data_IF_894762279186
#
_entry.id   IF_894762279186
#
_cell.length_a   1.000
_cell.length_b   1.000
_cell.length_c   1.000
_cell.angle_alpha   90.00
_cell.angle_beta   90.00
_cell.angle_gamma   90.00
#
_symmetry.space_group_name_H-M   'P 1'
#
loop_
_entity.id
_entity.type
_entity.pdbx_description
1 polymer ?
#
# COMPACT_ATOMS: atom_id res chain seq x y z
N UNK A 1 -13.28 -6.94 -2.42
CA UNK A 1 -12.77 -5.48 -2.04
C UNK A 1 -13.48 -4.93 -1.29
N UNK A 2 -13.76 -4.72 0.25
CA UNK A 2 -14.58 -4.26 0.96
C UNK A 2 -14.02 -2.56 1.48
N UNK A 3 -14.94 -1.87 0.52
CA UNK A 3 -14.66 -0.12 0.62
C UNK A 3 -15.80 0.68 1.08
N UNK A 4 -15.19 1.97 1.67
CA UNK A 4 -15.72 3.13 2.47
C UNK A 4 -16.36 4.05 1.17
N UNK A 5 -15.65 5.07 2.05
CA UNK A 5 -15.77 6.35 1.27
C UNK A 5 -14.62 6.79 0.22
N UNK A 6 -14.89 7.77 -0.47
CA UNK A 6 -14.17 8.14 -1.46
C UNK A 6 -13.02 6.85 -2.30
N UNK A 7 -14.41 5.85 -2.42
CA UNK A 7 -13.23 4.75 -3.34
C UNK A 7 -13.66 4.77 -4.88
N UNK A 8 -14.17 5.55 -4.93
CA UNK A 8 -14.40 5.57 -6.63
C UNK A 8 -12.74 5.60 -7.85
N UNK A 9 -11.89 6.40 -7.57
CA UNK A 9 -10.30 6.01 -8.06
C UNK A 9 -10.02 4.71 -7.78
N UNK A 10 -10.17 3.79 -6.56
CA UNK A 10 -10.04 2.52 -6.33
C UNK A 10 -10.81 1.64 -7.19
N UNK A 11 -11.94 1.43 -6.75
CA UNK A 11 -13.02 0.78 -7.42
C UNK A 11 -12.60 0.52 -9.04
N UNK A 12 -12.41 2.09 -9.69
CA UNK A 12 -12.47 1.96 -10.89
C UNK A 12 -10.68 1.19 -11.57
N UNK A 13 -9.80 0.96 -10.36
CA UNK A 13 -8.58 0.43 -10.70
C UNK A 13 -8.76 -0.83 -10.35
N UNK A 14 -9.42 -1.16 -9.61
CA UNK A 14 -9.67 -2.98 -9.41
C UNK A 14 -10.55 -3.55 -10.48
N UNK A 15 -11.62 -2.82 -10.89
CA UNK A 15 -11.91 -3.16 -12.24
C UNK A 15 -11.72 -3.27 -13.70
N UNK A 16 -10.69 -2.35 -13.45
CA UNK A 16 -10.04 -2.71 -14.84
C UNK A 16 -8.56 -3.17 -14.51
N UNK A 17 -7.96 -3.01 -13.81
CA UNK A 17 -7.16 -4.11 -13.40
C UNK A 17 -7.04 -5.59 -13.59
N UNK A 18 -7.54 -6.20 -12.93
CA UNK A 18 -8.33 -7.55 -12.55
C UNK A 18 -9.30 -7.81 -12.76
N UNK A 19 -9.49 -7.95 -14.49
CA UNK A 19 -10.49 -8.38 -14.77
C UNK A 19 -10.27 -10.29 -15.37
N UNK A 20 -11.15 -10.62 -14.68
CA UNK A 20 -11.33 -11.97 -14.23
C UNK A 20 -12.41 -12.64 -15.32
N UNK A 21 -12.34 -13.35 -16.34
CA UNK A 21 -13.44 -14.48 -17.14
C UNK A 21 -14.40 -15.09 -16.39
N UNK A 22 -15.74 -14.72 -16.63
CA UNK A 22 -16.74 -14.76 -16.16
C UNK A 22 -17.03 -16.59 -16.32
N UNK A 23 -16.55 -17.15 -17.29
CA UNK A 23 -16.58 -18.04 -17.43
C UNK A 23 -15.45 -19.37 -16.59
N UNK A 24 -14.73 -18.73 -15.57
CA UNK A 24 -14.00 -19.91 -14.99
C UNK A 24 -14.63 -19.13 -13.71
N UNK A 25 -15.89 -18.71 -13.16
CA UNK A 25 -16.53 -18.59 -12.12
C UNK A 25 -15.82 -17.65 -11.10
N UNK A 26 -14.55 -16.75 -11.46
CA UNK A 26 -13.94 -16.09 -10.47
C UNK A 26 -14.28 -14.99 -11.13
N UNK A 27 -14.53 -14.16 -10.08
CA UNK A 27 -14.24 -12.37 -9.78
C UNK A 27 -13.63 -11.71 -9.23
N UNK A 28 -13.27 -10.30 -9.25
CA UNK A 28 -12.83 -9.70 -7.98
C UNK A 28 -13.76 -8.38 -8.21
N UNK A 29 -14.48 -8.06 -7.26
CA UNK A 29 -15.51 -6.71 -7.02
C UNK A 29 -15.43 -6.02 -5.99
N UNK A 30 -15.45 -4.84 -6.20
CA UNK A 30 -15.53 -3.47 -5.12
C UNK A 30 -16.65 -4.02 -4.18
N UNK A 31 -16.81 -3.91 -3.10
CA UNK A 31 -18.42 -3.98 -2.43
C UNK A 31 -18.15 -2.87 -1.23
N UNK A 32 -18.56 -1.74 -1.50
CA UNK A 32 -19.06 -0.39 -0.58
C UNK A 32 -19.75 -0.84 0.13
N UNK A 33 -19.43 -0.07 1.27
CA UNK A 33 -20.34 -0.20 2.74
C UNK A 33 -22.06 0.49 2.46
N UNK A 34 -22.65 -0.82 2.94
CA UNK A 34 -24.35 -0.59 2.35
C UNK A 34 -25.28 -0.49 3.91
N UNK A 35 -24.54 -0.59 4.83
CA UNK A 35 -25.13 -0.23 6.13
C UNK A 35 -26.25 -0.81 6.63
N UNK A 36 -26.22 -2.58 6.28
CA UNK A 36 -26.55 -3.61 6.33
C UNK A 36 -27.02 -3.95 8.26
N UNK A 37 -26.36 -3.32 9.12
CA UNK A 37 -26.69 -3.53 10.29
C UNK A 37 -26.98 -2.08 11.13
N UNK A 38 -27.55 -1.61 10.22
CA UNK A 38 -27.82 -0.15 10.94
C UNK A 38 -27.74 1.45 10.06
N UNK A 39 -27.82 2.53 10.96
CA UNK A 39 -27.37 3.37 9.75
C UNK A 39 -26.02 4.12 10.50
N UNK A 40 -25.13 3.25 10.34
CA UNK A 40 -23.82 3.31 10.29
C UNK A 40 -23.11 3.03 9.32
N UNK A 41 -21.83 3.28 9.06
CA UNK A 41 -20.80 2.64 8.12
C UNK A 41 -20.01 1.88 9.03
N UNK A 42 -18.42 1.11 8.62
CA UNK A 42 -18.06 -0.19 9.19
C UNK A 42 -17.41 0.95 10.50
N UNK A 43 -17.14 0.30 11.48
CA UNK A 43 -17.14 0.70 12.77
C UNK A 43 -15.46 0.50 12.55
N UNK A 44 -15.60 -0.56 12.07
CA UNK A 44 -13.59 -0.88 11.88
C UNK A 44 -13.60 -2.37 10.87
N UNK A 45 -12.33 -2.91 10.91
CA UNK A 45 -12.09 -4.24 9.73
C UNK A 45 -12.67 -5.36 10.29
N UNK A 46 -12.83 -5.21 11.41
CA UNK A 46 -13.74 -6.98 11.44
C UNK A 46 -15.57 -6.61 11.21
N UNK A 47 -15.83 -5.32 11.75
CA UNK A 47 -17.20 -4.83 11.60
C UNK A 47 -17.75 -4.70 9.75
N UNK A 48 -16.45 -4.27 9.10
CA UNK A 48 -16.86 -4.38 7.68
C UNK A 48 -16.85 -5.98 7.31
N UNK A 49 -16.05 -6.69 7.43
CA UNK A 49 -16.36 -7.83 7.25
C UNK A 49 -18.04 -9.17 7.61
N UNK A 50 -17.96 -8.44 9.00
CA UNK A 50 -19.18 -9.08 9.75
C UNK A 50 -20.71 -8.50 8.73
N UNK A 51 -20.79 -6.84 8.08
CA UNK A 51 -21.76 -6.21 7.37
C UNK A 51 -21.67 -6.92 6.17
N UNK A 52 -20.57 -7.56 5.57
CA UNK A 52 -20.83 -8.30 4.29
C UNK A 52 -20.69 -10.05 4.49
N UNK A 53 -20.91 -10.48 5.29
CA UNK A 53 -21.45 -12.10 5.55
C UNK A 53 -21.92 -12.27 4.49
N UNK A 54 -23.17 -11.62 4.06
CA UNK A 54 -23.84 -12.28 2.76
C UNK A 54 -22.80 -12.49 1.59
N UNK A 55 -22.22 -12.39 1.72
CA UNK A 55 -20.78 -12.42 0.64
C UNK A 55 -20.47 -14.04 0.80
N UNK A 56 -19.88 -14.31 1.96
CA UNK A 56 -19.54 -15.14 2.17
C UNK A 56 -20.38 -16.38 2.57
N UNK A 57 -21.93 -15.96 2.65
CA UNK A 57 -22.94 -17.14 2.65
C UNK A 57 -23.34 -17.33 1.38
N UNK A 58 -22.91 -16.35 0.23
CA UNK A 58 -23.57 -16.80 -1.10
C UNK A 58 -22.22 -17.93 -2.17
N UNK A 59 -20.94 -17.42 -1.72
CA UNK A 59 -20.10 -18.03 -2.17
C UNK A 59 -19.44 -19.32 -1.26
N UNK A 60 -19.74 -19.32 0.13
CA UNK A 60 -19.75 -20.91 0.83
C UNK A 60 -17.73 -21.03 0.54
N UNK A 61 -16.96 -20.41 1.23
CA UNK A 61 -15.74 -20.47 1.05
C UNK A 61 -15.47 -22.03 2.50
N UNK A 62 -14.46 -22.43 1.95
CA UNK A 62 -13.86 -23.00 3.01
C UNK A 62 -13.13 -22.40 3.92
N UNK A 63 -12.18 -21.39 3.47
CA UNK A 63 -11.34 -20.62 3.94
C UNK A 63 -11.41 -19.12 3.80
N UNK A 64 -11.05 -18.07 4.67
CA UNK A 64 -10.87 -16.70 4.20
C UNK A 64 -9.62 -16.33 4.41
N UNK A 65 -9.27 -15.60 3.49
CA UNK A 65 -7.71 -14.95 3.35
C UNK A 65 -8.06 -13.17 3.98
N UNK A 66 -8.32 -12.77 4.62
CA UNK A 66 -7.95 -11.40 5.17
C UNK A 66 -6.58 -10.86 4.40
N UNK A 67 -6.81 -9.34 3.82
CA UNK A 67 -5.37 -8.82 3.64
C UNK A 67 -5.60 -7.29 3.55
N UNK A 68 -4.68 -6.75 4.25
CA UNK A 68 -4.52 -5.45 4.43
C UNK A 68 -4.25 -4.22 2.97
N UNK A 69 -5.13 -3.27 2.94
CA UNK A 69 -4.41 -2.92 1.36
C UNK A 69 -3.66 -1.59 1.60
N UNK A 70 -2.58 -1.56 2.84
CA UNK A 70 -1.64 -0.38 2.94
C UNK A 70 -0.30 -0.76 2.98
N UNK A 71 -0.30 -1.73 2.58
CA UNK A 71 1.19 -2.13 2.33
C UNK A 71 1.57 -3.16 1.35
N UNK A 72 3.00 -2.65 0.98
CA UNK A 72 3.94 -3.23 -0.16
C UNK A 72 4.74 -4.18 0.22
N UNK A 73 4.60 -5.61 -0.40
CA UNK A 73 4.70 -6.58 -0.04
C UNK A 73 4.76 -7.41 -1.62
N UNK A 74 5.36 -9.01 -1.55
CA UNK A 74 5.37 -9.55 -2.74
C UNK A 74 4.80 -10.80 -1.92
N UNK A 75 3.96 -11.77 -2.43
CA UNK A 75 3.47 -13.02 -1.15
C UNK A 75 2.60 -14.05 -2.14
N UNK A 76 3.38 -15.22 -1.75
CA UNK A 76 2.39 -16.49 -2.65
C UNK A 76 1.28 -16.46 -1.18
N UNK A 77 0.47 -16.39 -1.63
CA UNK A 77 -0.81 -16.49 -0.52
C UNK A 77 -1.58 -18.33 -0.07
N UNK A 78 -1.25 -18.88 -1.30
CA UNK A 78 -1.30 -20.37 -1.37
C UNK A 78 -0.76 -21.33 -1.03
N UNK A 79 0.88 -20.34 -0.47
CA UNK A 79 1.51 -21.20 0.72
C UNK A 79 1.60 -21.28 2.12
N UNK A 80 0.80 -20.14 2.74
CA UNK A 80 0.57 -19.39 3.64
C UNK A 80 -1.26 -20.23 4.21
N UNK A 81 -2.02 -20.29 3.03
CA UNK A 81 -2.98 -21.31 2.58
C UNK A 81 -2.90 -22.61 3.25
N UNK A 82 -2.13 -23.14 2.96
CA UNK A 82 -1.75 -24.84 3.34
C UNK A 82 -1.45 -24.88 3.94
N UNK A 83 -0.08 -23.95 4.73
CA UNK A 83 0.56 -23.89 5.87
C UNK A 83 -1.10 -23.89 7.33
N UNK A 84 -1.72 -23.13 6.85
CA UNK A 84 -3.02 -23.19 7.85
C UNK A 84 -3.85 -24.24 7.76
N UNK A 85 -4.09 -25.01 6.58
CA UNK A 85 -4.28 -26.09 6.62
C UNK A 85 -4.02 -27.01 7.37
N UNK A 86 -2.40 -27.40 7.00
CA UNK A 86 -1.71 -28.13 7.58
C UNK A 86 -1.49 -27.91 9.21
N UNK A 87 -1.59 -26.63 9.69
CA UNK A 87 -1.63 -26.83 11.22
C UNK A 87 -3.24 -27.11 12.02
N UNK A 88 -3.72 -27.32 11.72
CA UNK A 88 -5.03 -27.53 11.67
C UNK A 88 -5.73 -26.72 12.61
N UNK A 89 -5.17 -25.05 12.45
CA UNK A 89 -5.87 -23.85 13.80
C UNK A 89 -6.83 -23.53 12.81
N UNK A 90 -7.52 -22.97 13.74
CA UNK A 90 -8.84 -21.65 12.97
C UNK A 90 -8.25 -20.53 12.72
N UNK A 91 -7.53 -20.00 13.20
CA UNK A 91 -6.89 -18.78 12.73
C UNK A 91 -5.07 -19.23 12.32
N UNK A 92 -4.79 -18.14 11.44
CA UNK A 92 -3.33 -18.00 11.24
C UNK A 92 -2.89 -16.64 10.89
N UNK A 93 -1.98 -16.03 11.64
CA UNK A 93 -1.75 -14.91 11.54
C UNK A 93 -0.05 -14.60 10.89
N UNK A 94 -0.36 -13.71 9.71
CA UNK A 94 1.33 -13.80 8.82
C UNK A 94 2.34 -12.49 9.66
N UNK A 95 3.67 -13.06 9.93
CA UNK A 95 4.61 -12.14 10.82
C UNK A 95 5.68 -11.87 10.33
N UNK A 96 6.33 -11.01 10.20
CA UNK A 96 7.07 -10.54 9.42
C UNK A 96 8.42 -9.92 10.70
N UNK A 97 9.57 -10.01 10.43
CA UNK A 97 10.78 -9.97 11.56
C UNK A 97 11.21 -8.04 11.10
N UNK A 98 10.60 -7.72 12.04
CA UNK A 98 10.93 -6.09 12.25
C UNK A 98 12.10 -5.67 13.32
N UNK A 99 12.25 -4.54 12.87
CA UNK A 99 13.09 -3.74 14.43
C UNK A 99 12.36 -3.28 15.49
N UNK A 100 13.47 -4.07 16.58
CA UNK A 100 12.29 -3.63 17.94
C UNK A 100 11.78 -2.77 18.25
N UNK A 101 12.30 -0.98 17.32
CA UNK A 101 12.13 0.08 17.47
C UNK A 101 10.95 0.41 17.30
N UNK A 102 10.49 -0.30 16.12
CA UNK A 102 9.10 0.13 15.23
C UNK A 102 8.22 -0.60 16.26
N UNK A 103 8.25 -1.45 17.10
CA UNK A 103 7.13 -2.21 17.97
C UNK A 103 6.07 -1.00 18.12
N UNK A 104 6.22 -0.11 18.89
CA UNK A 104 4.91 0.88 18.95
C UNK A 104 3.58 0.99 17.95
N UNK A 105 4.53 1.03 16.94
CA UNK A 105 3.74 1.07 15.65
C UNK A 105 2.82 -0.08 14.93
N UNK A 106 3.44 -1.00 15.53
CA UNK A 106 3.13 -2.75 15.00
C UNK A 106 2.09 -3.76 15.64
N UNK A 107 1.58 -4.48 15.69
CA UNK A 107 1.15 -5.30 16.53
C UNK A 107 2.17 -6.32 16.57
N UNK A 108 2.37 -6.65 17.61
CA UNK A 108 3.41 -8.14 17.58
C UNK A 108 2.89 -9.18 18.57
N UNK A 109 4.00 -10.13 17.91
CA UNK A 109 3.58 -11.48 18.20
C UNK A 109 4.58 -12.37 18.65
N UNK A 110 3.67 -12.21 19.83
CA UNK A 110 5.17 -13.91 21.01
C UNK A 110 4.14 -15.14 20.25
N UNK A 111 4.90 -15.94 19.62
CA UNK A 111 4.35 -17.14 19.24
C UNK A 111 6.02 -18.51 19.68
N UNK A 112 5.13 -19.33 19.97
CA UNK A 112 5.84 -20.81 20.77
C UNK A 112 5.37 -22.09 19.88
N UNK A 113 6.10 -22.99 19.25
CA UNK A 113 6.10 -24.10 18.45
C UNK A 113 4.90 -23.51 17.22
N UNK A 114 5.17 -22.75 16.91
CA UNK A 114 3.94 -22.59 15.75
C UNK A 114 2.52 -21.74 16.02
N UNK A 115 2.03 -21.45 17.18
CA UNK A 115 1.35 -21.14 17.80
C UNK A 115 1.26 -20.16 18.41
N UNK A 116 0.63 -18.63 18.40
CA UNK A 116 1.04 -17.80 19.17
C UNK A 116 0.01 -17.84 20.51
N UNK A 117 0.99 -17.00 22.00
CA UNK A 117 0.51 -17.58 22.75
C UNK A 117 0.59 -15.75 23.11
N UNK A 118 0.53 -14.54 22.34
CA UNK A 118 0.46 -13.58 22.80
C UNK A 118 -0.13 -12.11 21.96
N UNK A 119 -0.28 -11.57 21.65
CA UNK A 119 -1.19 -10.64 20.16
C UNK A 119 -0.93 -9.05 21.14
N UNK A 120 0.02 -8.34 20.72
CA UNK A 120 0.37 -7.21 21.88
C UNK A 120 -0.08 -5.73 20.81
N UNK A 121 -1.54 -5.19 20.40
CA UNK A 121 -1.31 -4.03 19.47
C UNK A 121 -0.49 -2.72 20.05
N UNK A 122 0.79 -2.50 19.52
CA UNK A 122 1.12 -1.11 19.46
C UNK A 122 1.86 -0.79 20.48
N UNK A 123 2.84 -2.18 21.21
CA UNK A 123 3.26 -2.36 22.86
C UNK A 123 4.07 -1.55 23.30
N UNK A 124 4.50 -0.33 24.49
CA UNK A 124 5.27 0.65 24.60
C UNK A 124 6.81 0.08 24.56
N UNK A 125 6.68 -1.18 24.97
CA UNK A 125 7.68 -2.42 24.89
C UNK A 125 7.18 -3.60 24.68
N UNK A 126 8.54 -3.87 23.86
CA UNK A 126 7.92 -5.60 23.03
C UNK A 126 8.97 -6.33 23.54
N UNK A 127 9.57 -7.59 23.74
CA UNK A 127 10.68 -8.44 24.01
C UNK A 127 10.78 -8.65 22.63
N UNK A 128 12.27 -8.67 22.39
CA UNK A 128 12.87 -9.15 21.26
C UNK A 128 12.63 -10.70 21.31
N UNK A 129 12.84 -11.17 19.74
CA UNK A 129 13.08 -12.99 19.33
C UNK A 129 14.02 -13.34 19.93
N UNK A 130 13.95 -14.82 20.15
CA UNK A 130 14.84 -15.44 21.13
C UNK A 130 16.44 -16.09 20.61
N UNK A 131 15.97 -15.67 19.07
CA UNK A 131 17.15 -15.69 18.00
C UNK A 131 17.89 -14.52 17.53
N UNK A 132 16.94 -13.11 17.36
CA UNK A 132 17.36 -11.87 17.53
C UNK A 132 16.94 -11.26 18.11
N UNK A 133 17.36 -10.80 19.34
CA UNK A 133 16.70 -9.91 20.59
C UNK A 133 16.71 -8.29 20.08
N UNK A 134 17.17 -8.05 18.38
CA UNK A 134 17.04 -6.85 17.64
C UNK A 134 15.66 -6.52 17.11
N UNK A 135 14.91 -7.33 17.03
CA UNK A 135 13.79 -8.01 16.14
C UNK A 135 12.50 -8.52 16.89
N UNK A 136 11.42 -7.99 16.81
CA UNK A 136 10.13 -8.52 17.05
C UNK A 136 9.71 -9.01 15.73
N UNK A 137 8.33 -10.05 15.95
CA UNK A 137 7.92 -10.34 14.64
C UNK A 137 6.39 -9.49 14.91
N UNK A 138 6.29 -9.03 13.29
CA UNK A 138 4.76 -8.01 13.60
C UNK A 138 4.32 -8.56 12.86
N UNK A 139 2.83 -8.66 12.92
CA UNK A 139 1.59 -8.89 12.55
C UNK A 139 2.14 -7.83 10.91
N UNK A 140 1.88 -8.79 9.85
CA UNK A 140 1.69 -8.36 8.24
C UNK A 140 0.47 -7.51 8.12
N UNK A 141 -0.76 -7.82 9.24
CA UNK A 141 -2.30 -7.21 9.19
C UNK A 141 -3.06 -8.79 7.77
N UNK A 142 -2.13 -9.46 7.43
CA UNK A 142 -2.54 -10.64 6.61
C UNK A 142 -2.78 -12.10 7.62
N UNK A 143 -4.52 -12.75 7.19
CA UNK A 143 -5.16 -13.36 7.93
C UNK A 143 -5.79 -14.73 7.42
N UNK A 144 -5.00 -15.78 7.96
CA UNK A 144 -6.12 -17.15 7.14
C UNK A 144 -6.97 -17.55 8.05
N UNK A 145 -8.09 -17.85 7.81
CA UNK A 145 -8.96 -18.51 8.93
C UNK A 145 -10.01 -19.67 8.36
N UNK A 146 -10.64 -20.66 9.12
CA UNK A 146 -11.15 -21.52 9.02
C UNK A 146 -12.82 -20.40 8.72
N UNK A 147 -13.47 -20.76 8.05
CA UNK A 147 -14.94 -19.60 7.48
C UNK A 147 -15.74 -19.92 8.71
N UNK A 148 -15.97 -20.73 8.79
CA UNK A 148 -16.92 -21.09 9.98
C UNK A 148 -16.42 -20.30 11.57
N UNK A 149 -15.26 -20.15 11.79
CA UNK A 149 -14.47 -19.72 13.09
C UNK A 149 -14.62 -18.30 13.06
N UNK A 150 -14.32 -18.13 11.95
CA UNK A 150 -14.47 -16.72 12.09
C UNK A 150 -15.46 -15.95 12.14
N UNK A 151 -16.59 -16.54 11.42
CA UNK A 151 -18.18 -16.16 11.24
C UNK A 151 -18.95 -16.08 12.78
N UNK A 152 -18.24 -17.14 13.89
CA UNK A 152 -18.53 -16.61 15.04
C UNK A 152 -17.88 -16.38 15.86
N UNK A 153 -16.49 -15.67 15.57
CA UNK A 153 -15.91 -15.09 16.02
C UNK A 153 -16.41 -13.54 16.00
N UNK A 154 -16.81 -13.35 14.53
CA UNK A 154 -17.40 -11.76 14.23
C UNK A 154 -18.61 -11.70 14.83
N UNK A 155 -19.29 -12.88 15.06
CA UNK A 155 -20.93 -12.37 15.55
C UNK A 155 -20.96 -12.46 16.88
N UNK A 156 -19.61 -12.95 17.79
CA UNK A 156 -19.15 -12.59 18.93
C UNK A 156 -18.59 -11.19 19.28
N UNK A 157 -18.10 -10.87 18.27
CA UNK A 157 -17.00 -9.48 18.75
C UNK A 157 -18.60 -8.27 18.59
N UNK A 158 -19.07 -8.42 17.19
CA UNK A 158 -20.68 -7.47 17.40
C UNK A 158 -21.26 -7.23 18.38
N UNK A 159 -21.71 -8.67 19.42
CA UNK A 159 -22.38 -8.11 20.40
C UNK A 159 -21.64 -7.18 21.62
N UNK A 160 -20.52 -6.88 21.73
CA UNK A 160 -19.61 -6.24 22.63
C UNK A 160 -19.88 -4.63 21.91
N UNK A 161 -20.31 -3.64 22.78
CA UNK A 161 -20.36 -2.21 22.45
C UNK A 161 -19.18 -1.76 23.10
N UNK A 162 -18.07 -2.41 23.73
CA UNK A 162 -16.87 -1.88 23.99
C UNK A 162 -15.78 -2.19 22.81
N UNK A 163 -16.31 -2.98 21.95
CA UNK A 163 -14.95 -3.73 21.04
C UNK A 163 -15.06 -2.23 19.92
N UNK A 164 -13.86 -2.31 19.54
CA UNK A 164 -13.45 -1.49 18.11
C UNK A 164 -13.51 -1.92 17.02
N UNK A 165 -14.03 -3.19 16.88
CA UNK A 165 -14.55 -4.29 15.68
C UNK A 165 -12.99 -4.00 14.91
N UNK A 166 -12.37 -4.71 15.28
CA UNK A 166 -10.61 -4.63 14.99
C UNK A 166 -10.18 -6.17 14.60
N UNK A 167 -9.99 -6.04 13.49
CA UNK A 167 -9.10 -7.52 13.36
C UNK A 167 -7.80 -7.64 14.20
N UNK A 168 -7.09 -6.77 14.04
CA UNK A 168 -5.97 -6.99 15.11
C UNK A 168 -5.95 -6.72 16.54
N UNK A 169 -7.15 -5.69 16.32
CA UNK A 169 -7.14 -5.35 18.12
C UNK A 169 -8.16 -6.50 18.63
N UNK A 170 -9.14 -6.98 18.19
CA UNK A 170 -10.19 -7.57 18.62
C UNK A 170 -10.08 -9.37 18.38
N UNK A 171 -10.53 -9.65 16.84
CA UNK A 171 -10.50 -11.11 16.37
C UNK A 171 -9.40 -11.57 16.52
N UNK A 172 -8.70 -11.45 16.44
CA UNK A 172 -7.22 -12.33 16.33
C UNK A 172 -6.55 -12.46 18.59
N UNK A 173 -6.89 -11.17 19.03
CA UNK A 173 -6.88 -11.48 20.01
C UNK A 173 -8.10 -12.60 20.83
N UNK A 174 -8.95 -12.98 20.22
CA UNK A 174 -10.23 -13.55 20.59
C UNK A 174 -9.55 -15.35 20.34
N UNK A 175 -9.18 -15.06 18.99
CA UNK A 175 -8.33 -16.57 18.74
C UNK A 175 -7.28 -17.19 19.41
N UNK A 176 -6.79 -15.60 20.00
CA UNK A 176 -5.09 -16.12 20.63
C UNK A 176 -5.42 -16.47 22.32
N UNK A 177 -6.49 -16.02 22.78
CA UNK A 177 -7.18 -16.60 24.20
C UNK A 177 -6.79 -17.68 24.24
N UNK A 178 -7.24 -18.34 23.70
CA UNK A 178 -8.27 -19.59 23.16
C UNK A 178 -7.21 -21.25 22.79
N UNK A 179 -5.67 -20.17 22.47
CA UNK A 179 -4.44 -21.12 21.61
C UNK A 179 -5.00 -21.57 20.40
N UNK A 180 -6.00 -20.83 19.83
CA UNK A 180 -6.67 -21.28 18.67
C UNK A 180 -6.00 -20.24 17.10
N UNK A 181 -4.72 -19.50 17.36
CA UNK A 181 -4.07 -19.06 16.16
C UNK A 181 -2.55 -19.40 16.36
N UNK A 182 -2.44 -19.67 14.85
CA UNK A 182 -1.06 -20.16 14.15
C UNK A 182 -0.43 -18.73 13.89
N UNK A 183 0.83 -19.22 13.76
CA UNK A 183 1.46 -18.07 12.91
C UNK A 183 2.28 -18.52 11.68
N UNK A 184 2.32 -18.24 10.93
CA UNK A 184 2.85 -17.63 9.31
C UNK A 184 4.02 -17.23 9.33
N UNK A 185 5.31 -17.61 8.99
CA UNK A 185 7.05 -16.63 9.04
C UNK A 185 6.99 -16.19 7.20
N UNK A 186 6.69 -15.08 7.39
CA UNK A 186 6.65 -14.59 6.06
C UNK A 186 8.31 -15.04 5.57
N UNK A 187 9.18 -15.25 6.20
CA UNK A 187 10.48 -15.96 5.75
C UNK A 187 10.28 -16.95 5.16
N UNK A 188 9.28 -17.96 5.38
CA UNK A 188 9.27 -19.36 4.78
C UNK A 188 8.47 -18.95 3.28
N UNK A 189 7.99 -17.61 3.01
CA UNK A 189 7.20 -17.44 1.45
C UNK A 189 8.06 -17.38 0.61
N UNK A 190 8.48 -18.05 -0.35
CA UNK A 190 9.14 -18.03 -1.53
C UNK A 190 8.08 -17.47 -2.98
N UNK A 191 8.69 -16.74 -3.42
CA UNK A 191 7.71 -15.92 -4.70
C UNK A 191 8.53 -16.24 -5.83
N UNK A 192 8.21 -17.32 -7.27
CA UNK A 192 8.89 -17.10 -8.77
C UNK A 192 9.76 -15.63 -8.49
N UNK A 193 11.53 -15.61 -8.97
CA UNK A 193 11.66 -14.76 -9.34
C UNK A 193 12.22 -13.40 -8.21
N UNK A 194 12.19 -14.00 -6.78
CA UNK A 194 12.53 -13.10 -5.80
C UNK A 194 13.81 -13.61 -5.47
N UNK A 195 14.59 -12.55 -5.27
CA UNK A 195 16.10 -12.67 -4.64
C UNK A 195 16.36 -12.35 -3.16
N UNK A 196 17.64 -12.81 -2.53
CA UNK A 196 17.36 -12.65 -1.50
C UNK A 196 17.85 -11.11 -0.92
N UNK A 197 17.74 -10.20 -2.11
CA UNK A 197 17.16 -8.44 -1.42
C UNK A 197 16.27 -8.34 -1.13
N UNK A 198 15.32 -9.10 -2.11
CA UNK A 198 13.53 -8.21 -1.75
C UNK A 198 13.12 -9.73 -1.59
N UNK A 199 13.57 -10.70 -0.83
CA UNK A 199 12.28 -11.48 -0.04
C UNK A 199 12.23 -11.01 1.18
N UNK A 200 11.73 -11.13 2.23
CA UNK A 200 11.40 -10.45 3.54
C UNK A 200 10.67 -8.64 3.25
N UNK A 201 10.81 -8.48 1.70
CA UNK A 201 10.25 -7.00 1.99
C UNK A 201 8.65 -6.20 2.03
N UNK A 202 8.64 -6.12 2.85
CA UNK A 202 7.34 -5.45 3.34
C UNK A 202 7.30 -4.17 4.00
N UNK A 203 6.70 -3.11 3.48
CA UNK A 203 6.47 -1.89 3.90
C UNK A 203 4.81 -1.38 4.17
N UNK A 204 4.52 -1.04 5.27
CA UNK A 204 2.70 -0.11 5.96
C UNK A 204 3.53 1.09 5.36
N UNK A 205 2.39 1.69 4.27
CA UNK A 205 2.65 2.84 3.29
C UNK A 205 1.41 3.83 3.95
N UNK A 206 0.81 3.53 5.11
CA UNK A 206 -0.37 3.90 5.65
C UNK A 206 -0.44 5.60 5.99
N UNK A 207 0.98 6.48 6.10
CA UNK A 207 1.02 7.76 5.81
C UNK A 207 1.98 8.60 4.78
N UNK A 208 1.59 9.68 4.51
CA UNK A 208 2.25 10.22 3.45
C UNK A 208 3.80 10.31 3.05
N UNK A 209 4.70 10.27 4.86
CA UNK A 209 6.09 10.13 4.59
C UNK A 209 5.59 8.59 4.20
N UNK A 210 6.04 7.61 4.62
CA UNK A 210 5.81 5.91 4.40
C UNK A 210 5.66 6.06 2.51
N UNK A 211 4.67 6.75 1.95
CA UNK A 211 4.55 6.33 0.70
C UNK A 211 5.05 6.67 -0.08
N UNK A 212 5.56 8.25 0.64
CA UNK A 212 6.63 8.95 -0.56
C UNK A 212 8.25 7.97 -0.55
N UNK A 213 8.69 7.41 0.53
CA UNK A 213 9.87 7.14 0.85
C UNK A 213 9.62 5.27 -0.06
N UNK A 214 8.50 5.25 -0.38
CA UNK A 214 8.21 3.74 -0.67
C UNK A 214 8.86 4.12 -2.28
N UNK A 215 8.14 5.08 -2.81
CA UNK A 215 8.51 5.53 -4.07
C UNK A 215 9.78 5.86 -4.55
N UNK A 216 10.63 6.67 -3.53
CA UNK A 216 11.74 6.93 -3.68
C UNK A 216 13.20 5.77 -3.44
N UNK A 217 12.48 4.88 -2.72
CA UNK A 217 13.24 3.49 -2.48
C UNK A 217 13.62 2.88 -4.04
N UNK A 218 12.12 2.88 -4.35
CA UNK A 218 12.12 2.53 -6.59
C UNK A 218 13.29 2.76 -6.91
N UNK A 219 13.42 4.00 -6.68
CA UNK A 219 14.70 4.65 -7.97
C UNK A 219 15.91 4.82 -7.37
N UNK A 220 16.37 3.84 -5.98
CA UNK A 220 17.40 3.67 -5.71
C UNK A 220 18.48 2.94 -6.79
N UNK A 221 19.41 2.91 -6.81
CA UNK A 221 20.59 2.46 -7.32
C UNK A 221 20.44 0.78 -7.30
N UNK A 222 20.24 0.64 -5.97
CA UNK A 222 19.71 -0.80 -6.20
C UNK A 222 18.29 -0.97 -5.09
N UNK A 223 17.24 -0.73 -5.73
CA UNK A 223 15.90 -1.02 -4.81
C UNK A 223 16.11 -2.52 -4.20
N UNK A 224 15.24 -2.70 -3.33
CA UNK A 224 14.71 -3.78 -2.66
C UNK A 224 13.64 -4.33 -2.80
N UNK A 225 12.60 -3.64 -3.12
CA UNK A 225 11.70 -4.06 -3.94
C UNK A 225 11.79 -4.20 -5.75
N UNK A 226 12.30 -5.13 -6.35
CA UNK A 226 12.17 -5.50 -7.65
C UNK A 226 10.62 -4.91 -8.81
N UNK A 227 10.82 -3.86 -9.00
CA UNK A 227 9.34 -4.26 -9.89
C UNK A 227 9.68 -4.59 -11.59
N UNK A 228 11.04 -5.40 -11.71
CA UNK A 228 11.12 -6.23 -12.73
C UNK A 228 11.01 -7.79 -12.34
N UNK A 229 10.93 -8.25 -11.58
CA UNK A 229 10.50 -9.18 -11.55
C UNK A 229 9.71 -10.02 -12.87
N UNK A 230 9.60 -10.57 -13.77
CA UNK A 230 9.02 -10.90 -14.90
C UNK A 230 7.94 -12.42 -14.53
N UNK A 231 8.38 -13.32 -13.63
CA UNK A 231 8.10 -14.42 -12.85
C UNK A 231 7.04 -14.71 -11.95
N UNK A 232 7.05 -13.01 -11.31
CA UNK A 232 5.82 -12.63 -10.46
C UNK A 232 5.65 -11.54 -10.62
N UNK A 233 4.62 -10.73 -11.76
CA UNK A 233 5.14 -9.02 -12.01
C UNK A 233 3.29 -8.65 -11.42
N UNK A 234 4.31 -7.38 -10.50
CA UNK A 234 3.06 -6.85 -10.36
C UNK A 234 2.35 -5.85 -11.12
N UNK A 235 0.89 -6.62 -11.07
CA UNK A 235 -0.51 -6.07 -11.99
C UNK A 235 -0.76 -4.54 -11.87
N UNK A 236 -1.02 -3.71 -12.34
CA UNK A 236 -0.81 -1.96 -12.42
C UNK A 236 -2.33 -1.98 -13.43
N UNK A 237 -3.15 -0.54 -13.69
CA UNK A 237 -3.88 -0.28 -14.18
C UNK A 237 -3.27 0.37 -15.36
N UNK A 238 -3.31 -0.41 -16.68
CA UNK A 238 -2.63 -0.02 -17.85
C UNK A 238 -4.14 0.87 -18.76
N UNK A 239 -3.46 2.18 -18.79
CA UNK A 239 -4.55 3.49 -19.38
C UNK A 239 -4.27 2.85 -20.69
N UNK A 240 -4.26 1.95 -21.25
CA UNK A 240 -4.17 1.27 -22.92
C UNK A 240 -2.59 1.23 -23.53
N UNK A 241 -2.65 1.22 -24.91
CA UNK A 241 -1.05 1.41 -25.27
C UNK A 241 -0.69 2.56 -25.15
N UNK A 242 0.37 2.97 -24.30
CA UNK A 242 0.89 4.89 -24.49
C UNK A 242 2.00 4.51 -25.38
N UNK A 243 2.43 5.72 -25.90
CA UNK A 243 3.73 5.95 -26.45
C UNK A 243 4.32 5.49 -25.29
N UNK A 244 6.14 5.57 -26.16
CA UNK A 244 7.35 5.70 -25.35
C UNK A 244 7.29 7.20 -24.71
N UNK A 245 8.41 7.15 -23.47
CA UNK A 245 8.35 8.27 -23.15
C UNK A 245 9.55 9.03 -23.97
N UNK A 246 9.41 10.77 -23.96
CA UNK A 246 10.15 10.87 -24.87
C UNK A 246 10.89 12.48 -24.26
N UNK A 247 12.02 12.49 -24.26
CA UNK A 247 13.28 13.29 -24.13
C UNK A 247 13.59 14.38 -25.55
N UNK A 248 13.40 15.61 -25.44
CA UNK A 248 13.75 16.74 -26.26
C UNK A 248 14.72 17.61 -26.37
N UNK A 249 15.62 17.62 -27.48
CA UNK A 249 16.89 18.15 -26.89
C UNK A 249 15.92 19.74 -28.31
N UNK A 250 17.11 20.74 -27.84
CA UNK A 250 16.67 21.80 -28.59
C UNK A 250 17.89 22.73 -28.65
N UNK A 251 18.16 23.39 -30.39
CA UNK A 251 19.38 23.87 -30.25
C UNK A 251 19.40 25.33 -29.51
N UNK A 252 18.62 26.11 -29.29
CA UNK A 252 18.74 27.15 -28.39
C UNK A 252 18.90 27.08 -26.98
N UNK A 253 19.98 27.53 -26.36
CA UNK A 253 20.05 27.76 -25.07
C UNK A 253 20.22 26.64 -24.40
N UNK A 254 20.93 25.14 -24.88
CA UNK A 254 21.29 24.41 -24.33
C UNK A 254 19.82 23.66 -23.74
N UNK A 255 18.87 23.75 -24.27
CA UNK A 255 17.56 22.99 -23.55
C UNK A 255 17.34 21.37 -23.60
N UNK A 256 18.19 21.05 -23.02
CA UNK A 256 18.05 19.60 -22.76
C UNK A 256 17.28 18.65 -21.62
N UNK A 257 16.26 17.71 -22.27
CA UNK A 257 14.92 17.00 -21.67
C UNK A 257 15.99 15.85 -21.06
N UNK A 258 16.01 15.99 -19.45
CA UNK A 258 16.68 14.66 -19.55
C UNK A 258 16.44 14.19 -18.01
N UNK A 259 16.55 12.91 -17.48
CA UNK A 259 16.12 12.70 -16.50
C UNK A 259 17.28 11.72 -15.83
N UNK A 260 17.67 11.97 -14.59
CA UNK A 260 18.15 10.92 -13.81
C UNK A 260 18.19 10.34 -12.67
N UNK A 261 18.41 9.26 -12.61
CA UNK A 261 18.31 8.56 -11.03
C UNK A 261 16.71 8.37 -10.75
N UNK A 262 15.78 8.25 -11.96
CA UNK A 262 14.27 8.31 -11.92
C UNK A 262 13.91 7.28 -12.61
N UNK A 263 12.54 7.18 -12.44
CA UNK A 263 11.59 6.57 -12.98
C UNK A 263 10.54 7.16 -14.52
N UNK A 264 10.85 6.93 -15.49
CA UNK A 264 10.08 7.96 -16.53
C UNK A 264 9.22 6.68 -16.84
N UNK A 265 8.03 6.95 -17.00
CA UNK A 265 6.53 6.08 -17.47
C UNK A 265 6.33 6.51 -18.80
N UNK A 266 5.84 5.60 -19.53
CA UNK A 266 5.60 5.87 -20.72
C UNK A 266 4.36 6.63 -21.13
N UNK A 267 4.46 7.50 -22.09
CA UNK A 267 3.58 8.63 -22.29
C UNK A 267 3.82 10.05 -21.90
N UNK A 268 5.07 9.90 -20.88
CA UNK A 268 5.65 11.15 -20.75
C UNK A 268 6.53 11.74 -21.38
N UNK A 269 6.62 13.20 -21.63
CA UNK A 269 7.55 14.37 -22.63
C UNK A 269 8.10 15.29 -21.31
N UNK A 270 9.49 15.06 -21.44
CA UNK A 270 10.30 16.16 -20.89
C UNK A 270 10.99 17.21 -21.86
N UNK A 271 10.12 18.23 -22.26
CA UNK A 271 10.79 19.17 -23.02
C UNK A 271 11.94 20.04 -23.06
N UNK A 272 12.75 19.82 -22.26
CA UNK A 272 13.72 20.47 -22.42
C UNK A 272 13.98 21.02 -20.78
N UNK A 273 13.22 20.32 -20.34
CA UNK A 273 13.40 20.62 -18.49
C UNK A 273 14.65 19.21 -18.01
N UNK A 274 14.82 19.79 -16.57
CA UNK A 274 15.48 18.69 -16.03
C UNK A 274 14.82 17.84 -14.69
N UNK A 275 14.93 16.66 -14.83
CA UNK A 275 14.26 15.87 -13.53
C UNK A 275 15.40 14.77 -13.05
N UNK A 276 15.42 15.05 -11.49
CA UNK A 276 16.80 14.08 -10.57
C UNK A 276 15.75 13.47 -9.51
N UNK A 277 15.95 12.16 -9.29
CA UNK A 277 15.65 11.09 -8.36
C UNK A 277 14.05 11.46 -8.22
N UNK A 278 13.21 11.22 -9.19
CA UNK A 278 11.76 11.12 -9.05
C UNK A 278 10.80 10.52 -9.63
N UNK A 279 9.85 9.98 -9.58
CA UNK A 279 9.17 9.19 -9.77
C UNK A 279 7.81 9.37 -10.94
N UNK A 280 8.17 9.78 -12.49
CA UNK A 280 7.48 10.72 -13.28
C UNK A 280 6.41 9.20 -13.95
N UNK A 281 4.98 9.79 -13.48
CA UNK A 281 3.82 9.05 -13.79
C UNK A 281 3.48 8.79 -15.16
N UNK A 282 2.54 8.01 -15.80
CA UNK A 282 2.01 8.06 -17.13
C UNK A 282 1.74 9.24 -17.54
N UNK A 283 1.58 9.92 -18.48
CA UNK A 283 1.10 11.37 -19.14
C UNK A 283 1.35 12.60 -18.89
N UNK A 284 2.49 12.67 -17.79
CA UNK A 284 3.19 13.52 -17.66
C UNK A 284 3.93 14.49 -18.43
N UNK A 285 4.21 15.98 -18.62
CA UNK A 285 4.32 16.35 -19.20
C UNK A 285 5.33 17.74 -18.46
N UNK A 286 6.59 17.78 -18.51
CA UNK A 286 7.30 18.87 -17.94
C UNK A 286 7.96 19.35 -18.91
N UNK A 287 8.05 20.55 -18.73
CA UNK A 287 8.06 21.70 -20.38
C UNK A 287 9.60 22.47 -19.63
N UNK A 288 9.89 22.91 -20.93
CA UNK A 288 11.37 23.65 -20.80
C UNK A 288 12.05 24.09 -19.54
N UNK A 289 12.83 24.38 -19.33
CA UNK A 289 13.73 25.04 -17.94
C UNK A 289 12.61 24.36 -16.52
N UNK A 290 12.36 23.55 -16.49
CA UNK A 290 11.09 23.32 -15.87
C UNK A 290 12.35 22.45 -14.70
N UNK A 291 12.24 22.46 -13.45
CA UNK A 291 12.96 21.59 -12.44
C UNK A 291 12.38 20.50 -11.60
N UNK A 292 12.39 19.19 -11.75
CA UNK A 292 11.90 18.59 -10.80
C UNK A 292 12.95 17.84 -9.66
N UNK A 293 12.60 17.58 -8.64
CA UNK A 293 13.86 16.73 -8.21
C UNK A 293 13.20 16.04 -6.49
N UNK A 294 13.66 14.93 -6.27
CA UNK A 294 12.92 14.35 -4.87
C UNK A 294 11.20 13.87 -5.19
N UNK A 295 10.62 14.19 -5.89
CA UNK A 295 9.34 14.20 -6.11
C UNK A 295 8.72 13.01 -6.56
N UNK A 296 7.21 12.86 -6.21
CA UNK A 296 6.44 11.67 -7.08
C UNK A 296 5.60 12.71 -7.75
N UNK A 297 5.51 12.48 -9.04
CA UNK A 297 4.54 12.75 -10.01
C UNK A 297 3.51 11.99 -10.27
N UNK A 298 2.05 12.10 -10.14
CA UNK A 298 1.10 10.92 -10.61
C UNK A 298 0.90 11.70 -11.89
N UNK A 299 -0.57 10.20 -12.54
CA UNK A 299 -0.58 10.65 -14.13
C UNK A 299 -1.24 12.40 -14.26
N UNK A 300 -1.03 12.43 -15.37
CA UNK A 300 -1.41 13.51 -16.17
C UNK A 300 -1.31 15.07 -16.10
N UNK A 301 -0.13 14.93 -14.69
CA UNK A 301 0.29 16.03 -14.16
C UNK A 301 0.97 17.29 -15.42
N UNK A 302 0.50 18.35 -15.50
CA UNK A 302 1.77 19.20 -16.28
C UNK A 302 2.53 20.28 -15.39
N UNK A 303 3.41 20.22 -15.44
CA UNK A 303 4.87 21.14 -14.82
C UNK A 303 5.21 22.36 -16.19
N UNK A 304 4.87 23.53 -15.56
CA UNK A 304 5.02 24.60 -16.55
C UNK A 304 6.48 25.00 -16.55
N UNK A 305 6.49 25.90 -17.47
CA UNK A 305 8.21 26.27 -17.93
C UNK A 305 8.78 26.93 -16.99
N UNK A 306 9.89 26.89 -16.51
CA UNK A 306 10.84 27.29 -15.77
C UNK A 306 10.49 27.25 -14.40
N UNK A 307 9.44 26.01 -14.34
CA UNK A 307 8.76 26.19 -12.67
C UNK A 307 9.72 25.31 -11.67
N UNK A 308 9.85 25.18 -10.47
CA UNK A 308 10.35 24.37 -9.44
C UNK A 308 9.56 23.80 -8.93
N UNK A 309 9.60 22.10 -8.47
CA UNK A 309 8.91 20.98 -8.18
C UNK A 309 10.53 20.41 -7.11
N UNK A 310 10.50 20.28 -5.75
CA UNK A 310 11.48 19.96 -4.99
C UNK A 310 10.31 19.44 -3.78
N UNK A 311 10.50 17.71 -3.38
CA UNK A 311 10.26 17.02 -2.25
C UNK A 311 8.75 17.16 -2.22
N UNK A 312 8.19 16.57 -3.46
CA UNK A 312 6.90 17.06 -3.69
C UNK A 312 6.08 15.54 -3.79
N UNK A 313 4.91 15.16 -3.57
CA UNK A 313 3.95 14.82 -3.98
C UNK A 313 3.21 15.52 -4.92
N UNK A 314 2.73 15.35 -6.25
CA UNK A 314 1.75 15.90 -7.42
C UNK A 314 0.99 14.65 -7.21
N UNK A 315 -0.27 14.81 -7.13
CA UNK A 315 -1.14 14.21 -6.75
C UNK A 315 -1.76 14.34 -8.61
N UNK A 316 -2.86 13.47 -9.05
CA UNK A 316 -3.30 13.14 -10.80
C UNK A 316 -3.68 14.29 -11.14
N UNK A 317 -3.04 15.19 -12.79
CA UNK A 317 -3.63 16.30 -12.96
C UNK A 317 -3.51 17.55 -12.49
N UNK A 318 -2.58 17.46 -11.67
CA UNK A 318 -2.24 18.71 -10.81
C UNK A 318 -1.33 19.73 -11.82
N UNK A 319 -1.29 20.82 -12.45
CA UNK A 319 -0.89 21.78 -12.92
C UNK A 319 0.17 22.55 -12.32
N UNK A 320 1.12 22.60 -12.42
CA UNK A 320 2.03 23.39 -11.87
C UNK A 320 2.36 24.80 -12.96
N UNK A 321 1.88 25.92 -12.72
CA UNK A 321 2.13 27.29 -13.50
C UNK A 321 3.62 27.76 -14.13
N UNK A 322 4.15 28.31 -15.23
CA UNK A 322 4.71 28.53 -15.40
C UNK A 322 5.99 29.76 -14.48
N UNK A 323 6.47 29.29 -14.18
CA UNK A 323 7.50 29.82 -12.80
C UNK A 323 7.26 29.72 -11.59
N UNK A 324 6.42 29.02 -11.41
CA UNK A 324 5.79 28.68 -9.92
C UNK A 324 6.67 27.42 -9.28
N UNK A 325 6.67 28.02 -8.49
CA UNK A 325 7.38 26.85 -6.79
C UNK A 325 6.69 26.58 -5.86
N UNK A 326 7.01 24.70 -5.81
CA UNK A 326 6.22 24.05 -5.09
C UNK A 326 7.70 23.25 -3.99
N UNK A 327 7.51 23.10 -2.94
CA UNK A 327 8.09 22.44 -2.26
C UNK A 327 9.21 23.03 -1.63
N UNK A 328 9.66 24.22 -1.68
CA UNK A 328 10.53 25.22 -1.10
C UNK A 328 10.80 25.38 0.08
N UNK A 329 9.25 26.72 -0.17
CA UNK A 329 8.99 27.54 0.59
C UNK A 329 7.78 27.03 1.33
N UNK A 330 7.78 26.20 2.51
CA UNK A 330 6.70 25.17 3.05
C UNK A 330 5.53 25.83 3.92
N UNK A 331 6.10 27.27 4.26
CA UNK A 331 5.16 28.26 4.33
C UNK A 331 4.00 28.73 3.69
N UNK A 332 4.60 28.83 2.65
CA UNK A 332 3.75 29.60 1.50
C UNK A 332 2.90 28.47 0.92
N UNK A 333 3.79 27.21 0.90
CA UNK A 333 2.70 25.75 0.39
C UNK A 333 1.60 25.63 1.65
N UNK A 334 1.68 26.09 2.97
CA UNK A 334 0.64 25.18 3.46
C UNK A 334 -0.35 26.42 3.56
N UNK A 335 0.13 28.16 3.56
CA UNK A 335 -0.75 28.86 3.33
C UNK A 335 -1.79 28.80 1.87
N UNK A 336 -0.75 27.87 0.69
CA UNK A 336 -1.85 27.66 -0.42
C UNK A 336 -3.04 26.62 -0.16
N UNK A 337 -2.95 26.10 0.84
CA UNK A 337 -3.72 25.01 1.64
C UNK A 337 -3.50 23.47 1.07
N UNK A 338 -1.65 23.83 0.75
CA UNK A 338 -1.27 22.09 0.60
C UNK A 338 -0.96 21.66 1.84
N UNK A 339 -0.96 20.04 2.01
CA UNK A 339 -0.12 19.65 2.93
C UNK A 339 1.07 19.58 3.21
N UNK A 340 1.39 19.71 3.95
CA UNK A 340 3.18 19.73 4.53
C UNK A 340 3.33 19.00 5.57
N UNK A 341 3.95 17.25 5.59
CA UNK A 341 4.38 16.80 6.49
C UNK A 341 5.19 17.20 7.70
N UNK A 342 5.70 16.69 8.46
CA UNK A 342 6.91 16.75 9.66
C UNK A 342 8.31 16.78 8.75
N UNK A 343 8.16 15.54 7.94
CA UNK A 343 9.61 15.25 7.20
C UNK A 343 9.93 16.68 6.39
N UNK A 344 8.82 17.75 5.80
CA UNK A 344 8.80 18.83 4.78
C UNK A 344 8.47 18.16 4.11
N UNK A 345 7.69 17.08 3.36
CA UNK A 345 7.27 16.88 1.86
C UNK A 345 6.15 17.31 1.73
N UNK A 346 6.01 18.87 0.76
CA UNK A 346 4.42 19.22 -0.01
C UNK A 346 3.54 18.37 -0.43
N UNK A 347 2.19 17.98 -0.23
CA UNK A 347 1.32 17.04 -1.02
C UNK A 347 0.36 18.34 -1.52
N UNK A 348 0.27 18.05 -3.11
CA UNK A 348 -0.76 18.76 -3.84
C UNK A 348 -1.51 17.67 -4.36
N UNK A 349 -3.34 18.33 -3.76
CA UNK A 349 -4.38 17.38 -4.09
C UNK A 349 -4.84 17.53 -5.67
N UNK A 350 -5.56 16.36 -5.97
CA UNK A 350 -5.63 15.94 -7.41
C UNK A 350 -6.49 17.21 -8.06
N UNK A 351 -6.04 17.65 -9.27
CA UNK A 351 -6.42 18.15 -9.91
C UNK A 351 -6.44 19.98 -9.71
N UNK A 352 -5.54 20.22 -8.58
CA UNK A 352 -5.33 22.05 -7.98
C UNK A 352 -4.27 21.98 -9.07
N UNK A 353 -4.25 23.45 -9.22
CA UNK A 353 -3.43 24.32 -9.97
C UNK A 353 -1.90 25.36 -8.84
N UNK A 354 -1.16 24.74 -9.06
CA UNK A 354 -0.27 25.31 -8.21
C UNK A 354 0.51 26.36 -9.16
N UNK A 355 -0.42 27.74 -8.70
CA UNK A 355 -0.45 29.50 -9.25
C UNK A 355 1.45 29.98 -8.56
N UNK A 356 1.81 30.74 -9.63
CA UNK A 356 2.72 31.53 -9.32
C UNK A 356 3.07 32.22 -7.86
#
# INVERSE_FOLDING_TARGET
MLTQYKSHSLDRHVTKTWYTSPLLGNFIAPVPAQQRRGPHWYLGSADAIYQSLNIVDDEQPEYIVIIGADNIYRMDFSQMVQHHIDSGLPATVAGIRQPIELAPALGVIDADGGTVKNFLEKPKHAQGLADDPTKVLASMGNYVFTTADLVNALREDAKDPDSKHDMGGNIIPWFVERGECGVYDFQDNDVPGSTDRDRDYWRDVGTLDAYYEANMDLISVHPVFNLYNRDWPTMTLMNGALPPAKFVYGDQGSRIGHAIDSFVSPGVIISGGEVYRSVISPNTYVHSWAQVSDSVIMNGTRIGRSSKVVKTILDKNVVVEEGAIVGIDLERDRERGFTVTDSGITVVPKGMVVRK
#
